data_IF_380064447387
#
_entry.id   IF_380064447387
#
_cell.length_a   1.000
_cell.length_b   1.000
_cell.length_c   1.000
_cell.angle_alpha   90.00
_cell.angle_beta   90.00
_cell.angle_gamma   90.00
#
_symmetry.space_group_name_H-M   'P 1'
#
loop_
_entity.id
_entity.type
_entity.pdbx_description
1 polymer ?
#
# COMPACT_ATOMS: atom_id res chain seq x y z
N UNK A 1 -6.75 78.30 -11.05
CA UNK A 1 -6.15 76.91 -9.74
C UNK A 1 -7.32 75.62 -10.68
N UNK A 2 -6.67 75.17 -11.73
CA UNK A 2 -7.44 74.43 -12.16
C UNK A 2 -6.69 73.05 -12.88
N UNK A 3 -5.59 72.03 -12.07
CA UNK A 3 -4.22 71.61 -12.66
C UNK A 3 -3.93 70.16 -11.40
N UNK A 4 -4.61 70.62 -10.22
CA UNK A 4 -4.57 69.30 -9.42
C UNK A 4 -5.29 67.92 -9.34
N UNK A 5 -6.13 68.10 -9.75
CA UNK A 5 -7.32 67.37 -9.93
C UNK A 5 -6.82 65.56 -10.30
N UNK A 6 -6.49 65.65 -11.62
CA UNK A 6 -6.06 64.45 -12.18
C UNK A 6 -4.56 63.80 -11.99
N UNK A 7 -3.74 63.79 -10.63
CA UNK A 7 -3.23 63.36 -10.49
C UNK A 7 -3.58 62.19 -9.19
N UNK A 8 -4.62 62.72 -9.05
CA UNK A 8 -5.02 61.62 -7.77
C UNK A 8 -5.61 60.44 -8.16
N UNK A 9 -6.17 60.00 -9.14
CA UNK A 9 -6.91 59.03 -10.25
C UNK A 9 -6.36 58.16 -10.65
N UNK A 10 -4.68 58.40 -10.60
CA UNK A 10 -3.72 57.44 -11.62
C UNK A 10 -2.94 56.61 -10.35
N UNK A 11 -2.95 57.53 -8.82
CA UNK A 11 -2.01 56.19 -8.09
C UNK A 11 -3.40 55.37 -7.36
N UNK A 12 -4.81 55.10 -7.76
CA UNK A 12 -5.60 54.52 -7.50
C UNK A 12 -5.78 53.35 -8.30
N UNK A 13 -4.78 53.29 -9.74
CA UNK A 13 -5.50 52.31 -10.58
C UNK A 13 -3.80 51.67 -10.18
N UNK A 14 -2.41 51.94 -9.59
CA UNK A 14 -1.80 51.38 -9.62
C UNK A 14 -1.32 50.43 -8.51
N UNK A 15 -2.65 50.71 -7.60
CA UNK A 15 -3.00 49.85 -6.22
C UNK A 15 -4.00 48.59 -6.54
N UNK A 16 -4.75 48.33 -7.89
CA UNK A 16 -5.36 47.54 -8.09
C UNK A 16 -4.27 46.05 -9.10
N UNK A 17 -3.28 46.68 -9.10
CA UNK A 17 -2.36 45.45 -9.89
C UNK A 17 -1.92 44.34 -8.87
N UNK A 18 -2.13 44.88 -7.26
CA UNK A 18 -1.07 44.00 -6.61
C UNK A 18 -2.32 42.92 -5.72
N UNK A 19 -3.50 43.04 -6.37
CA UNK A 19 -4.57 41.78 -6.05
C UNK A 19 -4.52 40.67 -6.34
N UNK A 20 -2.98 40.12 -7.23
CA UNK A 20 -2.98 38.65 -7.41
C UNK A 20 -1.34 38.07 -7.40
N UNK A 21 -1.22 38.42 -6.15
CA UNK A 21 0.26 37.36 -5.24
C UNK A 21 -0.56 35.95 -5.24
N UNK A 22 -0.61 35.22 -6.23
CA UNK A 22 -0.74 33.93 -5.95
C UNK A 22 0.22 32.97 -5.21
N UNK A 23 -0.61 33.26 -3.32
CA UNK A 23 -0.27 32.70 -2.48
C UNK A 23 0.08 30.88 -2.80
N UNK A 24 1.18 30.80 -3.39
CA UNK A 24 1.50 29.08 -3.46
C UNK A 24 1.32 28.63 -2.36
N UNK A 25 0.03 28.01 -2.43
CA UNK A 25 -0.35 26.84 -0.96
C UNK A 25 0.65 25.96 -1.27
N UNK A 26 1.55 25.74 -0.13
CA UNK A 26 2.03 24.37 0.00
C UNK A 26 1.75 23.38 -0.07
N UNK A 27 2.52 22.78 -0.88
CA UNK A 27 2.00 21.14 -1.36
C UNK A 27 3.07 20.59 -0.85
N UNK A 28 2.76 18.72 -0.69
CA UNK A 28 2.95 17.81 -0.05
C UNK A 28 2.62 16.48 -0.99
N UNK A 29 3.60 15.64 -1.29
CA UNK A 29 3.74 14.30 -1.56
C UNK A 29 3.13 13.36 -1.18
N UNK A 30 2.26 12.64 -1.62
CA UNK A 30 1.71 11.31 -0.82
C UNK A 30 2.42 10.33 -1.85
N UNK A 31 3.39 9.57 -2.18
CA UNK A 31 4.05 8.39 -2.89
C UNK A 31 2.72 7.00 -2.27
N UNK A 32 1.94 6.42 -3.58
CA UNK A 32 0.95 5.67 -3.10
C UNK A 32 1.28 4.26 -3.73
N UNK A 33 1.49 3.27 -2.86
CA UNK A 33 1.84 2.15 -3.05
C UNK A 33 1.05 0.91 -3.45
N UNK A 34 1.68 -0.17 -3.64
CA UNK A 34 0.38 -1.62 -3.86
C UNK A 34 1.82 -2.42 -3.25
N UNK A 35 0.94 -3.51 -2.63
CA UNK A 35 1.40 -4.41 -1.88
C UNK A 35 0.27 -5.63 -2.26
N UNK A 36 0.69 -6.67 -1.35
CA UNK A 36 -0.36 -7.98 -1.10
C UNK A 36 0.37 -8.58 -0.44
N UNK A 37 -0.48 -9.76 0.46
CA UNK A 37 0.31 -10.88 1.42
C UNK A 37 0.54 -12.16 -0.15
N UNK A 38 1.92 -12.95 0.36
CA UNK A 38 1.39 -14.25 -0.52
C UNK A 38 0.77 -15.08 0.01
N UNK A 39 -0.40 -15.75 -1.40
CA UNK A 39 -1.12 -16.73 -1.29
C UNK A 39 -1.20 -17.99 -2.05
N UNK A 40 -1.13 -19.21 -1.72
CA UNK A 40 -1.15 -20.23 -2.16
C UNK A 40 -2.44 -20.80 -3.31
N UNK A 41 -1.98 -21.55 -3.84
CA UNK A 41 -3.28 -22.02 -5.14
C UNK A 41 -3.52 -21.22 -6.29
N UNK A 42 -3.07 -20.26 -6.94
CA UNK A 42 -2.62 -20.14 -8.06
C UNK A 42 -1.53 -19.04 -9.02
N UNK A 43 -1.60 -19.31 -9.75
CA UNK A 43 0.02 -19.33 -10.58
C UNK A 43 0.17 -17.52 -10.75
N UNK A 44 -1.31 -16.80 -11.38
CA UNK A 44 -1.05 -15.31 -11.62
C UNK A 44 -2.59 -15.07 -11.96
N UNK A 45 -2.42 -13.48 -11.02
CA UNK A 45 -3.82 -12.66 -11.12
C UNK A 45 -3.48 -11.25 -11.86
N UNK A 46 -4.07 -11.03 -12.53
CA UNK A 46 -3.76 -9.79 -13.75
C UNK A 46 -5.07 -9.10 -13.28
N UNK A 47 -4.71 -7.72 -12.82
CA UNK A 47 -6.45 -6.56 -13.04
C UNK A 47 -5.59 -5.61 -13.49
N UNK A 48 -6.58 -5.32 -14.10
CA UNK A 48 -6.48 -4.24 -15.21
C UNK A 48 -7.19 -2.87 -14.30
N UNK A 49 -6.86 -2.15 -14.04
CA UNK A 49 -7.01 -0.72 -13.23
C UNK A 49 -7.20 0.37 -14.22
N UNK A 50 -8.00 1.11 -14.13
CA UNK A 50 -8.46 1.76 -15.59
C UNK A 50 -8.25 3.18 -14.63
N UNK A 51 -8.67 3.37 -13.75
CA UNK A 51 -9.06 4.98 -13.00
C UNK A 51 -8.67 4.67 -11.22
N UNK A 52 -8.22 5.96 -10.71
CA UNK A 52 -8.00 5.91 -9.68
C UNK A 52 -8.96 7.72 -9.01
N UNK A 53 -9.30 8.02 -8.12
CA UNK A 53 -9.96 9.51 -7.96
C UNK A 53 -10.05 9.51 -5.79
N UNK A 54 -9.27 10.77 -5.80
CA UNK A 54 -9.70 10.76 -4.59
C UNK A 54 -10.15 12.08 -4.02
N UNK A 55 -10.42 12.05 -2.38
CA UNK A 55 -11.24 12.98 -2.02
C UNK A 55 -9.91 13.52 -1.16
N UNK A 56 -10.52 14.78 -0.63
CA UNK A 56 -9.39 15.57 0.25
C UNK A 56 -9.96 17.29 0.64
N UNK A 57 -10.05 17.43 2.14
CA UNK A 57 -10.21 18.63 2.35
C UNK A 57 -9.25 18.97 3.18
N UNK A 58 -9.29 20.75 3.22
CA UNK A 58 -8.46 21.28 3.86
C UNK A 58 -9.24 22.13 5.15
N UNK A 59 -8.64 22.05 6.67
CA UNK A 59 -9.41 22.65 7.25
C UNK A 59 -10.43 22.15 7.51
N UNK A 60 -11.68 23.60 7.56
CA UNK A 60 -12.62 23.22 7.76
C UNK A 60 -14.05 23.72 5.76
N UNK A 61 -12.96 23.66 5.60
CA UNK A 61 -13.55 23.69 4.16
C UNK A 61 -14.11 22.50 3.55
N UNK A 62 -15.12 22.81 2.56
CA UNK A 62 -15.33 21.72 1.45
C UNK A 62 -14.51 20.58 0.69
N UNK A 63 -14.87 19.41 1.47
CA UNK A 63 -13.92 18.49 0.43
C UNK A 63 -14.46 18.85 -1.14
N UNK A 64 -12.97 18.10 -1.69
CA UNK A 64 -13.08 18.32 -3.30
C UNK A 64 -12.42 16.93 -3.79
N UNK A 65 -13.08 16.36 -4.89
CA UNK A 65 -12.22 15.31 -6.10
C UNK A 65 -11.01 16.27 -6.70
N UNK A 66 -10.16 14.80 -6.65
CA UNK A 66 -9.21 14.99 -7.70
C UNK A 66 -8.60 13.38 -8.20
N UNK A 67 -8.07 14.02 -9.15
CA UNK A 67 -7.47 12.58 -9.93
C UNK A 67 -5.96 12.64 -10.14
N UNK A 68 -5.03 11.96 -9.81
CA UNK A 68 -3.59 11.96 -10.25
C UNK A 68 -3.58 11.52 -11.54
N UNK A 69 -2.76 11.83 -12.75
CA UNK A 69 -1.84 11.61 -13.82
C UNK A 69 -1.50 10.23 -14.00
N UNK A 70 -1.95 9.40 -14.80
CA UNK A 70 -1.01 7.81 -15.04
C UNK A 70 -1.47 7.34 -14.11
N UNK A 71 -2.53 6.99 -13.98
CA UNK A 71 -3.25 6.10 -12.91
C UNK A 71 -3.48 4.68 -13.66
N UNK A 72 -3.37 4.74 -14.60
CA UNK A 72 -4.04 3.49 -15.60
C UNK A 72 -3.14 2.32 -15.86
N UNK A 73 -3.29 1.03 -15.35
CA UNK A 73 -2.31 0.09 -14.95
C UNK A 73 -2.68 -1.34 -15.30
N UNK A 74 -1.89 -2.18 -15.84
CA UNK A 74 -1.99 -3.90 -15.27
C UNK A 74 -0.90 -4.39 -14.46
N UNK A 75 -1.41 -4.62 -13.81
CA UNK A 75 -0.38 -5.66 -12.52
C UNK A 75 -1.01 -6.97 -12.38
N UNK A 76 0.01 -7.90 -12.32
CA UNK A 76 0.19 -9.16 -11.74
C UNK A 76 0.18 -9.00 -10.16
N UNK A 77 -0.84 -8.77 -9.42
CA UNK A 77 -1.23 -8.89 -7.81
C UNK A 77 0.00 -10.16 -7.27
N UNK A 78 0.09 -11.46 -7.76
CA UNK A 78 0.43 -12.10 -7.03
C UNK A 78 2.38 -11.98 -7.34
N UNK A 79 2.97 -10.65 -8.28
CA UNK A 79 4.02 -10.26 -8.06
C UNK A 79 4.24 -9.34 -7.15
N UNK A 80 2.73 -8.25 -6.29
CA UNK A 80 2.80 -7.71 -4.93
C UNK A 80 3.49 -8.69 -3.73
N UNK A 81 2.90 -10.04 -3.58
CA UNK A 81 3.50 -10.71 -2.56
C UNK A 81 4.77 -10.62 -1.95
N UNK A 82 4.66 -9.92 -0.92
CA UNK A 82 5.93 -9.88 0.25
C UNK A 82 6.56 -8.56 -1.07
N UNK A 83 6.18 -7.71 -1.49
CA UNK A 83 6.86 -6.51 -1.67
C UNK A 83 5.85 -5.18 -1.57
N UNK A 84 6.84 -4.02 -2.17
CA UNK A 84 5.98 -2.95 -2.22
C UNK A 84 6.17 -2.19 -3.38
N UNK A 85 5.12 -2.05 -4.57
CA UNK A 85 5.36 -1.73 -5.63
C UNK A 85 5.09 -0.07 -5.67
N UNK A 86 5.72 1.09 -5.88
CA UNK A 86 5.50 2.23 -6.24
C UNK A 86 4.40 2.59 -7.67
N UNK A 87 3.19 2.99 -7.08
CA UNK A 87 2.38 3.43 -8.24
C UNK A 87 2.37 4.53 -8.99
N UNK A 88 1.67 5.51 -8.17
CA UNK A 88 1.74 7.12 -8.41
C UNK A 88 2.09 7.72 -7.32
N UNK A 89 1.91 9.17 -7.74
CA UNK A 89 2.28 10.16 -6.62
C UNK A 89 0.92 10.96 -6.42
N UNK A 90 0.73 11.38 -5.41
CA UNK A 90 -0.82 12.61 -5.26
C UNK A 90 0.25 13.75 -4.90
N UNK A 91 -0.36 14.78 -5.29
CA UNK A 91 0.08 15.98 -4.77
C UNK A 91 -1.22 16.77 -3.78
N UNK A 92 -0.79 16.73 -2.46
CA UNK A 92 -2.27 17.62 -1.64
C UNK A 92 -1.31 19.18 -0.94
N UNK A 93 -2.23 20.03 -1.17
CA UNK A 93 -2.09 20.97 0.43
C UNK A 93 -1.54 20.65 1.32
N UNK A 94 -0.31 21.03 1.80
CA UNK A 94 -0.02 21.13 3.63
C UNK A 94 -1.49 20.65 4.65
N UNK A 95 -1.04 19.85 5.29
CA UNK A 95 -2.46 19.72 6.33
C UNK A 95 -4.04 19.58 5.78
N UNK A 96 -4.06 18.92 4.34
CA UNK A 96 -4.89 18.17 4.10
C UNK A 96 -5.15 17.01 4.42
N UNK A 97 -6.51 16.70 4.73
CA UNK A 97 -7.53 15.02 5.10
C UNK A 97 -7.52 14.74 4.10
N UNK A 98 -7.31 13.77 4.04
CA UNK A 98 -7.69 12.77 2.39
C UNK A 98 -8.83 11.70 3.58
N UNK A 99 -9.77 11.83 2.38
CA UNK A 99 -10.92 11.60 3.23
C UNK A 99 -11.85 9.93 2.66
N UNK A 100 -11.30 10.10 1.32
CA UNK A 100 -11.74 8.77 0.12
C UNK A 100 -11.00 8.41 -0.83
N UNK A 101 -10.81 7.22 -0.99
CA UNK A 101 -10.05 6.63 -2.34
C UNK A 101 -11.39 6.11 -3.33
N UNK A 102 -11.15 6.48 -4.60
CA UNK A 102 -11.48 5.35 -5.66
C UNK A 102 -11.22 4.89 -6.52
N UNK A 103 -11.02 3.21 -6.88
CA UNK A 103 -10.21 3.11 -7.94
C UNK A 103 -11.08 2.16 -8.88
N UNK A 104 -11.52 2.08 -10.21
CA UNK A 104 -11.62 1.55 -10.95
C UNK A 104 -11.42 0.29 -11.38
N UNK A 105 -11.62 -0.77 -11.23
CA UNK A 105 -10.73 -2.07 -11.80
C UNK A 105 -11.81 -2.31 -13.15
N UNK A 106 -11.09 -2.92 -14.45
CA UNK A 106 -12.54 -3.10 -15.50
C UNK A 106 -12.39 -5.02 -15.59
N UNK A 107 -11.29 -5.38 -15.67
CA UNK A 107 -11.06 -6.64 -16.10
C UNK A 107 -10.00 -7.38 -15.44
N UNK A 108 -10.27 -8.97 -14.51
CA UNK A 108 -9.29 -9.60 -14.09
C UNK A 108 -8.99 -10.99 -15.31
N UNK A 109 -8.10 -11.36 -15.15
CA UNK A 109 -7.54 -12.93 -15.45
C UNK A 109 -6.42 -13.57 -14.24
N UNK A 110 -7.33 -15.17 -13.65
CA UNK A 110 -6.40 -15.83 -13.14
C UNK A 110 -5.91 -16.69 -14.08
N UNK A 111 -4.64 -17.05 -13.68
CA UNK A 111 -3.98 -18.34 -14.08
C UNK A 111 -4.00 -19.44 -13.15
N UNK A 112 -4.20 -20.46 -13.50
CA UNK A 112 -3.79 -21.60 -12.56
C UNK A 112 -3.56 -23.11 -13.48
N UNK A 113 -2.21 -23.80 -12.88
CA UNK A 113 -1.65 -24.55 -13.88
C UNK A 113 -1.11 -24.21 -15.67
N UNK A 114 -0.86 -23.06 -15.37
CA UNK A 114 -0.73 -22.41 -16.43
C UNK A 114 -1.77 -21.74 -17.66
N UNK A 115 -3.04 -22.67 -17.36
CA UNK A 115 -4.29 -21.85 -18.27
C UNK A 115 -4.82 -20.61 -17.70
N UNK A 116 -5.39 -20.03 -18.39
CA UNK A 116 -5.90 -18.13 -18.23
C UNK A 116 -7.40 -18.86 -18.37
N UNK A 117 -8.09 -18.07 -17.03
CA UNK A 117 -9.63 -18.32 -16.86
C UNK A 117 -10.20 -16.68 -16.53
N UNK A 118 -11.36 -16.31 -17.06
CA UNK A 118 -11.42 -14.62 -16.74
C UNK A 118 -12.26 -14.28 -15.55
N UNK A 119 -12.30 -13.58 -15.05
CA UNK A 119 -12.50 -13.47 -13.73
C UNK A 119 -14.03 -12.42 -13.73
N UNK A 120 -14.79 -12.82 -12.88
CA UNK A 120 -16.17 -11.56 -12.71
C UNK A 120 -15.48 -10.84 -11.70
N UNK A 121 -15.69 -9.57 -11.90
CA UNK A 121 -15.15 -8.46 -11.16
C UNK A 121 -16.87 -7.78 -10.78
N UNK A 122 -17.12 -8.09 -9.07
CA UNK A 122 -18.44 -7.17 -8.74
C UNK A 122 -18.58 -6.21 -8.57
N UNK A 123 -17.09 -6.01 -7.86
CA UNK A 123 -17.11 -4.37 -7.37
C UNK A 123 -16.01 -3.54 -8.56
N UNK A 124 -15.99 -2.70 -9.52
CA UNK A 124 -15.63 -2.61 -10.50
C UNK A 124 -15.07 -1.32 -9.55
N UNK A 125 -16.21 -0.54 -9.15
CA UNK A 125 -15.87 0.75 -8.29
C UNK A 125 -15.29 0.43 -6.95
N UNK A 126 -14.11 0.43 -6.67
CA UNK A 126 -13.54 0.48 -5.05
C UNK A 126 -13.28 1.34 -4.25
N UNK A 127 -14.20 1.57 -3.34
CA UNK A 127 -14.20 2.80 -2.54
C UNK A 127 -13.41 2.18 -1.45
N UNK A 128 -12.46 3.14 -1.09
CA UNK A 128 -11.06 3.00 0.11
C UNK A 128 -11.02 4.21 0.74
N UNK A 129 -10.76 4.01 2.16
CA UNK A 129 -10.50 4.59 3.42
C UNK A 129 -12.34 5.30 4.27
N UNK A 130 -12.68 5.19 5.61
CA UNK A 130 -13.80 4.97 5.98
C UNK A 130 -13.68 6.02 7.10
N UNK A 131 -12.26 6.58 7.09
CA UNK A 131 -11.94 7.69 8.29
C UNK A 131 -11.33 8.44 8.04
N UNK A 132 -10.94 9.98 7.69
CA UNK A 132 -10.07 11.05 7.29
C UNK A 132 -8.32 10.73 8.17
N UNK A 133 -7.73 10.99 7.18
CA UNK A 133 -5.93 10.82 7.12
C UNK A 133 -5.72 11.91 6.63
N UNK A 134 -5.18 12.76 8.09
CA UNK A 134 -4.49 13.80 8.44
C UNK A 134 -2.99 14.32 7.80
N UNK A 135 -2.96 15.04 6.64
CA UNK A 135 -1.80 14.68 5.60
C UNK A 135 -1.12 16.19 6.11
N UNK A 136 -0.30 15.55 6.87
CA UNK A 136 0.57 17.02 7.61
C UNK A 136 1.83 17.64 6.93
N UNK A 137 2.80 16.47 6.59
CA UNK A 137 4.05 16.91 5.52
C UNK A 137 4.61 15.58 5.03
N UNK A 138 3.37 14.91 3.97
CA UNK A 138 3.46 13.89 3.27
C UNK A 138 3.39 12.42 3.43
N UNK A 139 4.22 11.55 3.23
CA UNK A 139 4.04 10.23 3.31
C UNK A 139 4.19 9.37 2.09
N UNK A 140 3.66 7.81 2.50
CA UNK A 140 3.82 6.99 1.76
C UNK A 140 2.16 5.95 1.91
N UNK A 141 1.25 6.30 1.04
CA UNK A 141 0.04 5.31 1.20
C UNK A 141 0.33 4.28 1.17
N UNK A 142 0.55 2.88 1.47
CA UNK A 142 0.38 1.55 1.21
C UNK A 142 -0.84 0.78 1.28
N UNK A 143 -1.31 0.77 -0.03
CA UNK A 143 -2.48 -0.31 -0.39
C UNK A 143 -2.43 -1.55 -0.16
N UNK A 144 -2.51 -2.52 0.28
CA UNK A 144 -2.80 -4.04 0.74
C UNK A 144 -4.32 -4.44 -0.38
N UNK A 145 -3.89 -5.28 -1.23
CA UNK A 145 -5.15 -5.66 -1.95
C UNK A 145 -5.78 -6.98 -1.31
N UNK A 146 -4.98 -7.59 -0.22
CA UNK A 146 -5.71 -8.75 0.25
C UNK A 146 -6.23 -9.72 -0.47
N UNK A 147 -5.23 -10.11 -1.58
CA UNK A 147 -5.96 -11.44 -2.93
C UNK A 147 -6.93 -12.76 -1.99
N UNK A 148 -6.11 -13.15 -0.68
CA UNK A 148 -6.89 -13.99 0.05
C UNK A 148 -8.45 -13.54 0.38
N UNK A 149 -9.01 -12.76 0.88
CA UNK A 149 -10.00 -11.78 0.74
C UNK A 149 -10.88 -11.34 -0.63
N UNK A 150 -10.04 -11.23 -1.82
CA UNK A 150 -10.84 -10.34 -2.56
C UNK A 150 -11.33 -11.97 -3.90
N UNK A 151 -10.39 -12.97 -4.23
CA UNK A 151 -10.74 -13.72 -5.41
C UNK A 151 -11.18 -15.25 -4.87
N UNK A 152 -12.13 -15.27 -5.46
CA UNK A 152 -12.97 -16.34 -4.79
C UNK A 152 -13.49 -17.08 -5.92
N UNK A 153 -13.48 -18.42 -5.80
CA UNK A 153 -13.77 -19.97 -6.80
C UNK A 153 -15.39 -20.23 -6.31
N UNK A 154 -16.10 -20.01 -7.39
CA UNK A 154 -17.39 -20.99 -7.55
C UNK A 154 -17.76 -22.34 -7.00
N UNK A 155 -17.70 -22.37 -5.66
CA UNK A 155 -17.42 -24.10 -5.77
C UNK A 155 -16.52 -24.55 -6.49
N UNK A 156 -16.94 -25.90 -6.93
CA UNK A 156 -16.23 -26.38 -7.87
C UNK A 156 -16.30 -26.20 -9.58
N UNK A 157 -16.44 -24.90 -9.65
CA UNK A 157 -16.43 -24.54 -10.99
C UNK A 157 -15.24 -23.45 -11.55
N UNK A 158 -14.71 -23.77 -12.51
CA UNK A 158 -13.83 -22.86 -13.58
C UNK A 158 -14.08 -21.49 -13.26
N UNK A 159 -15.18 -21.36 -12.61
CA UNK A 159 -15.61 -19.60 -12.52
C UNK A 159 -15.46 -18.85 -11.41
N UNK A 160 -14.52 -17.72 -11.86
CA UNK A 160 -14.19 -17.18 -10.56
C UNK A 160 -14.52 -15.78 -10.27
N UNK A 161 -14.65 -15.16 -9.25
CA UNK A 161 -14.92 -13.79 -8.58
C UNK A 161 -14.13 -12.94 -8.00
N UNK A 162 -13.47 -11.74 -8.35
CA UNK A 162 -13.30 -10.96 -7.74
C UNK A 162 -14.13 -9.79 -6.74
N UNK A 163 -13.96 -9.72 -5.30
CA UNK A 163 -14.39 -8.66 -4.64
C UNK A 163 -13.57 -7.74 -4.12
N UNK A 164 -12.85 -6.65 -4.68
CA UNK A 164 -11.60 -6.76 -4.14
C UNK A 164 -11.59 -6.10 -2.94
N UNK A 165 -10.74 -6.74 -2.32
CA UNK A 165 -10.47 -5.61 -0.92
C UNK A 165 -9.33 -5.16 -0.32
N UNK A 166 -9.61 -3.64 -0.64
CA UNK A 166 -7.86 -3.03 -0.15
C UNK A 166 -8.03 -2.13 1.29
N UNK A 167 -7.07 -2.81 1.78
CA UNK A 167 -6.99 -1.97 3.38
C UNK A 167 -5.55 -1.19 3.32
N UNK A 168 -5.83 -0.04 3.21
CA UNK A 168 -4.78 0.97 3.74
C UNK A 168 -3.83 1.29 4.69
N UNK A 169 -2.44 1.62 4.70
CA UNK A 169 -1.89 2.12 5.32
C UNK A 169 -0.86 3.15 5.45
N UNK A 170 -0.88 4.14 6.17
CA UNK A 170 -0.83 5.41 6.29
C UNK A 170 1.04 5.34 7.07
N UNK A 171 1.66 5.47 6.23
CA UNK A 171 3.64 6.09 6.90
C UNK A 171 3.82 7.17 6.72
N UNK A 172 4.76 7.63 7.65
CA UNK A 172 5.47 8.82 7.22
C UNK A 172 7.03 8.76 8.22
N UNK A 173 7.99 9.92 7.79
CA UNK A 173 9.56 9.63 9.00
C UNK A 173 10.41 8.46 7.95
N UNK A 174 11.32 8.50 8.85
CA UNK A 174 12.52 7.70 8.07
C UNK A 174 12.00 6.03 8.94
N UNK A 175 12.11 5.68 7.55
CA UNK A 175 11.56 4.52 7.76
C UNK A 175 12.45 3.26 7.29
N UNK A 176 12.67 2.24 7.11
CA UNK A 176 13.74 0.82 6.51
C UNK A 176 13.32 -0.18 6.48
N UNK A 177 13.81 -0.57 5.64
CA UNK A 177 13.26 -2.37 5.35
C UNK A 177 13.71 -3.37 5.94
N UNK A 178 12.56 -4.45 6.11
CA UNK A 178 13.32 -5.54 7.12
C UNK A 178 13.48 -6.73 5.96
N UNK A 179 14.28 -6.81 5.44
CA UNK A 179 14.36 -8.35 4.12
C UNK A 179 15.37 -9.23 4.52
N UNK A 180 15.44 -10.46 4.12
CA UNK A 180 16.35 -11.12 4.17
C UNK A 180 16.00 -12.76 3.06
N UNK A 181 16.88 -13.81 3.95
CA UNK A 181 16.49 -14.79 2.99
C UNK A 181 16.29 -16.13 4.55
N UNK A 182 15.69 -16.58 3.90
CA UNK A 182 15.05 -18.36 4.99
C UNK A 182 16.03 -19.33 4.49
N UNK A 183 17.03 -19.87 5.09
CA UNK A 183 17.90 -21.28 4.28
C UNK A 183 17.51 -22.60 5.35
N UNK A 184 17.27 -23.97 4.68
CA UNK A 184 17.70 -24.96 5.31
C UNK A 184 18.30 -25.01 5.15
N UNK A 185 19.85 -26.12 5.48
CA UNK A 185 20.95 -26.66 5.46
C UNK A 185 21.76 -25.99 4.40
N UNK A 186 21.68 -24.82 4.37
CA UNK A 186 22.54 -24.23 3.34
C UNK A 186 21.66 -23.48 1.83
N UNK A 187 20.66 -24.07 2.07
CA UNK A 187 19.58 -23.90 0.87
C UNK A 187 18.69 -22.69 1.22
N UNK A 188 18.19 -22.11 0.07
CA UNK A 188 17.37 -21.18 0.16
C UNK A 188 16.02 -22.03 0.29
N UNK A 189 15.30 -21.53 1.26
CA UNK A 189 13.66 -22.35 1.73
C UNK A 189 12.55 -21.26 0.72
N UNK A 190 12.06 -22.41 -0.10
CA UNK A 190 10.42 -20.88 -0.75
C UNK A 190 9.61 -21.17 0.11
N UNK A 191 8.46 -20.47 -0.12
CA UNK A 191 6.87 -20.39 0.90
C UNK A 191 6.91 -20.87 2.34
N UNK A 192 8.22 -20.28 3.11
CA UNK A 192 8.21 -20.01 4.51
C UNK A 192 7.90 -18.91 4.84
N UNK A 193 6.82 -18.85 6.06
CA UNK A 193 6.04 -17.83 6.22
C UNK A 193 7.36 -17.37 7.50
N UNK A 194 6.96 -15.69 7.32
CA UNK A 194 7.66 -15.24 7.98
C UNK A 194 7.31 -13.78 8.57
N UNK A 195 7.50 -13.73 9.54
CA UNK A 195 6.43 -12.65 10.37
C UNK A 195 7.01 -11.94 11.60
N UNK A 196 6.37 -10.32 11.44
CA UNK A 196 7.61 -10.06 12.38
C UNK A 196 6.76 -9.44 13.43
N UNK A 197 7.19 -9.18 14.91
CA UNK A 197 6.39 -8.97 15.87
C UNK A 197 7.31 -8.18 16.92
N UNK A 198 6.51 -7.28 17.96
CA UNK A 198 7.48 -6.57 18.93
C UNK A 198 8.46 -7.70 19.86
N UNK A 199 9.28 -7.38 20.72
CA UNK A 199 10.15 -8.36 21.41
C UNK A 199 9.49 -9.01 22.35
N UNK A 200 7.98 -8.55 22.70
CA UNK A 200 7.29 -8.83 23.62
C UNK A 200 6.73 -10.13 23.17
N UNK A 201 6.35 -10.18 21.62
CA UNK A 201 5.25 -10.94 21.24
C UNK A 201 3.88 -10.99 21.81
N UNK A 202 3.46 -9.57 21.66
CA UNK A 202 2.25 -9.32 22.05
C UNK A 202 1.35 -9.07 20.74
N UNK A 203 1.89 -9.49 19.83
CA UNK A 203 0.92 -9.23 18.48
C UNK A 203 2.01 -9.36 17.04
N UNK A 204 1.25 -9.99 16.18
CA UNK A 204 2.02 -10.07 14.65
C UNK A 204 1.55 -9.02 14.16
N UNK A 205 2.87 -8.05 13.68
CA UNK A 205 2.80 -6.88 13.16
C UNK A 205 2.68 -6.97 11.74
N UNK A 206 3.06 -7.95 10.70
CA UNK A 206 3.07 -7.96 9.66
C UNK A 206 3.56 -9.43 8.87
N UNK A 207 2.92 -10.41 8.42
CA UNK A 207 3.30 -11.38 8.20
C UNK A 207 3.78 -11.37 6.34
N UNK A 208 5.06 -12.30 5.60
CA UNK A 208 4.78 -12.54 4.38
C UNK A 208 5.64 -14.00 4.31
N UNK A 209 5.92 -14.35 2.92
CA UNK A 209 6.28 -15.62 2.98
C UNK A 209 8.26 -15.08 1.83
N UNK A 210 8.90 -16.00 1.67
CA UNK A 210 9.80 -16.17 1.03
C UNK A 210 9.40 -16.19 -0.69
N UNK A 211 9.49 -15.53 -1.28
CA UNK A 211 8.95 -14.80 -2.54
C UNK A 211 9.84 -16.11 -3.50
N UNK A 212 9.40 -15.90 -5.12
CA UNK A 212 9.64 -16.84 -5.98
C UNK A 212 11.46 -16.71 -6.24
N UNK A 213 12.02 -15.63 -5.80
CA UNK A 213 13.39 -14.90 -5.52
C UNK A 213 13.85 -15.65 -4.23
N UNK A 214 13.51 -16.49 -3.75
CA UNK A 214 13.79 -16.73 -1.86
C UNK A 214 14.21 -15.82 -1.46
N UNK A 215 13.44 -14.86 -1.20
CA UNK A 215 13.82 -13.24 -0.69
C UNK A 215 12.12 -13.56 0.29
N UNK A 216 12.46 -12.67 1.85
CA UNK A 216 11.54 -12.30 1.96
C UNK A 216 11.48 -10.88 2.27
N UNK A 217 10.42 -9.87 2.69
CA UNK A 217 10.65 -8.53 2.70
C UNK A 217 9.18 -8.10 3.68
N UNK A 218 9.61 -7.80 5.11
CA UNK A 218 8.82 -7.19 5.99
C UNK A 218 8.17 -6.06 5.96
N UNK A 219 8.36 -5.23 5.07
CA UNK A 219 8.11 -3.70 5.01
C UNK A 219 9.08 -3.21 5.73
N UNK A 220 9.31 -1.37 5.48
CA UNK A 220 9.38 -0.43 6.33
C UNK A 220 9.06 -0.38 7.52
N UNK A 221 9.89 -0.10 8.37
CA UNK A 221 9.99 -0.07 10.16
C UNK A 221 10.75 0.78 10.94
N UNK A 222 10.43 1.77 11.80
CA UNK A 222 11.27 2.36 12.61
C UNK A 222 12.43 2.20 13.48
N UNK A 223 13.10 2.76 13.50
CA UNK A 223 14.28 2.98 14.42
C UNK A 223 13.74 1.71 15.67
N UNK A 224 14.21 0.42 16.25
CA UNK A 224 13.76 0.18 17.24
C UNK A 224 14.24 -1.90 17.05
N UNK A 225 13.81 -2.66 18.07
CA UNK A 225 13.93 -3.72 18.35
C UNK A 225 12.85 -4.89 18.00
N UNK A 226 12.66 -6.02 17.04
CA UNK A 226 11.94 -6.67 16.50
C UNK A 226 11.80 -8.10 16.69
N UNK A 227 10.87 -8.71 16.68
CA UNK A 227 11.14 -10.37 16.86
C UNK A 227 11.12 -10.54 15.36
N UNK A 228 11.76 -11.54 14.38
CA UNK A 228 11.37 -12.05 12.96
C UNK A 228 11.39 -13.28 13.71
N UNK A 229 10.15 -14.16 13.04
CA UNK A 229 10.01 -15.89 13.60
C UNK A 229 9.43 -16.10 12.31
N UNK A 230 10.07 -17.72 11.95
CA UNK A 230 10.24 -18.34 10.83
C UNK A 230 9.30 -19.85 10.74
N UNK A 231 8.12 -20.17 10.42
CA UNK A 231 7.69 -21.18 10.09
C UNK A 231 7.17 -21.95 8.84
N UNK A 232 7.65 -23.01 8.85
CA UNK A 232 8.03 -23.64 7.66
C UNK A 232 6.05 -24.48 7.62
N UNK A 233 5.61 -25.14 6.32
CA UNK A 233 4.58 -26.01 6.19
C UNK A 233 3.57 -25.66 6.96
N UNK A 234 2.80 -24.09 6.88
CA UNK A 234 2.01 -23.93 7.94
C UNK A 234 0.65 -23.42 6.26
N UNK A 235 0.17 -24.51 6.88
CA UNK A 235 -1.18 -23.81 5.91
C UNK A 235 -1.94 -22.90 6.21
N UNK A 236 -1.95 -22.03 5.49
CA UNK A 236 -2.79 -20.96 5.01
C UNK A 236 -4.29 -21.33 5.49
N UNK A 237 -4.89 -20.49 6.29
CA UNK A 237 -6.38 -20.62 6.77
C UNK A 237 -7.13 -20.37 5.48
N UNK A 238 -8.06 -21.06 5.19
CA UNK A 238 -9.33 -21.04 4.46
C UNK A 238 -9.66 -19.13 4.55
N UNK A 239 -10.32 -18.63 3.29
CA UNK A 239 -10.46 -17.01 3.41
C UNK A 239 -11.41 -16.53 4.49
N UNK A 240 -12.22 -17.46 5.43
CA UNK A 240 -12.92 -17.33 6.30
C UNK A 240 -12.45 -17.16 7.69
N UNK A 241 -11.20 -17.30 7.24
CA UNK A 241 -10.02 -17.18 9.02
C UNK A 241 -8.96 -16.24 8.87
N UNK A 242 -8.54 -15.78 10.17
CA UNK A 242 -7.34 -14.77 9.98
C UNK A 242 -6.18 -16.31 10.48
N UNK A 243 -5.02 -16.22 10.03
CA UNK A 243 -4.06 -16.92 10.54
C UNK A 243 -3.41 -16.45 11.80
N UNK A 244 -3.73 -17.40 12.78
CA UNK A 244 -3.33 -17.02 14.39
C UNK A 244 -1.78 -17.99 14.24
N UNK A 245 -0.94 -17.30 13.53
CA UNK A 245 0.61 -17.54 13.73
C UNK A 245 0.79 -17.75 15.36
N UNK A 246 0.22 -17.00 16.39
CA UNK A 246 0.90 -17.52 17.71
C UNK A 246 1.05 -18.69 18.36
N UNK A 247 -0.95 -19.79 17.58
CA UNK A 247 -0.92 -21.32 17.70
C UNK A 247 -0.25 -21.76 17.42
N UNK A 248 0.92 -21.22 16.10
CA UNK A 248 2.12 -22.40 16.29
C UNK A 248 3.00 -22.08 16.78
N UNK A 249 4.59 -23.16 16.59
CA UNK A 249 5.60 -23.45 16.57
C UNK A 249 6.53 -22.95 15.87
N UNK A 250 7.26 -21.87 16.26
CA UNK A 250 8.31 -21.85 15.07
C UNK A 250 9.35 -22.11 15.14
N UNK A 251 10.21 -22.37 13.66
CA UNK A 251 11.12 -23.17 13.18
C UNK A 251 12.25 -22.49 13.32
N UNK A 252 12.39 -20.79 13.55
CA UNK A 252 13.44 -20.12 13.90
C UNK A 252 12.80 -18.47 14.71
N UNK A 253 13.67 -18.29 15.03
CA UNK A 253 13.28 -17.26 16.07
C UNK A 253 14.29 -16.19 15.94
N UNK A 254 14.62 -14.72 15.81
CA UNK A 254 15.62 -13.59 15.69
C UNK A 254 15.42 -12.83 15.50
N UNK A 255 15.92 -11.59 16.59
CA UNK A 255 16.04 -10.50 17.38
C UNK A 255 16.55 -9.35 15.70
N UNK A 256 16.16 -8.65 15.72
CA UNK A 256 16.51 -7.70 14.34
C UNK A 256 16.40 -6.41 14.80
N UNK A 257 17.60 -5.28 14.72
CA UNK A 257 17.49 -3.89 15.27
C UNK A 257 17.31 -3.05 14.08
N UNK A 258 16.48 -2.39 13.55
CA UNK A 258 16.56 -1.13 12.93
C UNK A 258 17.30 0.10 13.30
N UNK A 259 18.24 0.49 12.39
CA UNK A 259 18.75 1.69 12.89
C UNK A 259 19.46 2.34 12.17
N UNK A 260 18.89 3.28 11.60
CA UNK A 260 19.17 4.33 10.55
C UNK A 260 19.01 4.16 9.27
N UNK A 261 19.06 2.62 9.18
CA UNK A 261 19.76 1.99 7.53
C UNK A 261 18.48 0.79 7.63
N UNK A 262 18.56 0.07 6.31
CA UNK A 262 17.78 -0.61 5.68
C UNK A 262 17.89 -2.03 6.11
N UNK A 263 18.02 -3.28 7.08
CA UNK A 263 18.35 -4.61 7.27
C UNK A 263 18.42 -5.36 6.46
N UNK A 264 19.02 -6.65 5.79
CA UNK A 264 19.38 -7.34 5.78
C UNK A 264 19.90 -8.63 6.86
N UNK A 265 18.56 -9.82 6.77
CA UNK A 265 18.86 -11.21 7.29
C UNK A 265 19.41 -12.49 6.21
N UNK A 266 19.76 -13.09 7.07
CA UNK A 266 20.01 -14.56 6.68
C UNK A 266 19.10 -15.37 7.96
N UNK A 267 17.97 -16.22 7.57
CA UNK A 267 17.81 -16.61 9.05
C UNK A 267 17.88 -18.56 8.78
N UNK A 268 18.71 -19.48 9.23
CA UNK A 268 18.68 -20.43 9.28
C UNK A 268 17.29 -21.40 10.27
N UNK A 269 16.53 -22.23 9.40
CA UNK A 269 15.95 -22.38 9.98
C UNK A 269 16.33 -24.27 10.15
N UNK A 270 16.30 -24.98 11.44
CA UNK A 270 16.14 -26.09 11.89
C UNK A 270 15.51 -27.35 11.00
#
# INVERSE_FOLDING_TARGET
MRKVLVISSLFIILFAFFGCLNLFEKTTTVSVLLTDRPVSDIDKLTVDISSFTYHYAVGDEEGQWATPTNVATTIDILSLAGTEVSWFNIELPENASLTQLRLTIEEATVTIGGEEYPVEVKNKDVKVIKSALNILSGGELVLDFDLARSLHQKGSSNVYILNPVLKPTFRRGKLYFIKGKVLKSGNPLKLSIVALMPTDESTVLRITMTNKYEEFNLGKWKDGEYLIKVYKNVELPDETEDLDLLAFTEDASEIVTVSGEDVFRTINVK
#
